data_IF_208671904258
#
_entry.id   IF_208671904258
#
_cell.length_a   1.000
_cell.length_b   1.000
_cell.length_c   1.000
_cell.angle_alpha   90.00
_cell.angle_beta   90.00
_cell.angle_gamma   90.00
#
_symmetry.space_group_name_H-M   'P 1'
#
loop_
_entity.id
_entity.type
_entity.pdbx_description
1 polymer ?
#
# COMPACT_ATOMS: atom_id res chain seq x y z
N UNK A 1 9.93 21.59 8.97
CA UNK A 1 9.92 22.47 7.48
C UNK A 1 11.05 21.41 7.14
N UNK A 2 10.78 20.58 6.18
CA UNK A 2 11.37 19.34 5.53
C UNK A 2 12.00 20.00 4.76
N UNK A 3 11.63 20.93 3.99
CA UNK A 3 12.48 21.54 2.72
C UNK A 3 13.12 23.01 3.75
N UNK A 4 14.81 22.71 3.71
CA UNK A 4 15.59 23.25 4.20
C UNK A 4 15.45 24.70 3.15
N UNK A 5 14.23 26.16 3.23
CA UNK A 5 14.42 26.60 2.69
C UNK A 5 15.36 28.12 3.30
N UNK A 6 16.62 28.63 2.70
CA UNK A 6 17.46 29.15 2.87
C UNK A 6 18.92 28.76 3.06
N UNK A 7 19.33 28.08 2.75
CA UNK A 7 20.41 26.83 2.57
C UNK A 7 21.02 27.52 0.93
N UNK A 8 21.66 28.61 0.75
CA UNK A 8 21.66 29.10 -0.48
C UNK A 8 22.68 28.71 -1.72
N UNK A 9 23.30 27.42 -0.64
CA UNK A 9 24.55 27.04 -2.04
C UNK A 9 24.54 25.81 -2.69
N UNK A 10 23.16 24.63 -2.69
CA UNK A 10 22.99 23.39 -3.16
C UNK A 10 21.44 23.41 -3.65
N UNK A 11 21.50 22.22 -4.32
CA UNK A 11 20.02 21.85 -4.95
C UNK A 11 19.48 20.70 -3.44
N UNK A 12 18.93 20.90 -3.45
CA UNK A 12 17.78 19.73 -2.35
C UNK A 12 16.72 18.68 -3.27
N UNK A 13 16.80 17.70 -2.71
CA UNK A 13 15.79 17.07 -3.05
C UNK A 13 15.06 16.12 -1.94
N UNK A 14 13.49 16.59 -1.69
CA UNK A 14 13.02 16.09 -0.60
C UNK A 14 11.91 14.67 -1.51
N UNK A 15 12.31 13.73 -1.09
CA UNK A 15 11.49 12.26 -1.47
C UNK A 15 10.38 11.89 -0.58
N UNK A 16 8.84 12.31 -1.20
CA UNK A 16 7.68 12.12 -0.54
C UNK A 16 7.27 10.67 -0.83
N UNK A 17 7.24 9.55 0.48
CA UNK A 17 7.52 8.08 0.11
C UNK A 17 6.42 7.32 0.76
N UNK A 18 5.97 6.15 0.25
CA UNK A 18 4.69 5.52 1.53
C UNK A 18 3.94 4.75 0.37
N UNK A 19 2.98 4.18 0.84
CA UNK A 19 1.80 3.63 0.27
C UNK A 19 0.71 4.34 -0.76
N UNK A 20 0.23 3.55 -1.61
CA UNK A 20 -0.76 3.86 -2.37
C UNK A 20 -1.75 4.84 -1.45
N UNK A 21 -2.48 6.17 -1.47
CA UNK A 21 -3.28 7.05 -1.34
C UNK A 21 -2.63 7.46 0.03
N UNK A 22 -1.90 7.63 0.92
CA UNK A 22 -1.57 8.32 1.78
C UNK A 22 -1.30 9.67 1.68
N UNK A 23 -1.69 10.62 0.65
CA UNK A 23 -1.77 11.74 0.52
C UNK A 23 -0.43 12.50 -0.43
N UNK A 24 0.58 11.33 -0.67
CA UNK A 24 1.99 11.74 -1.13
C UNK A 24 1.70 13.46 -2.16
N UNK A 25 1.38 13.22 -3.23
CA UNK A 25 0.28 14.09 -4.39
C UNK A 25 0.02 15.03 -3.35
N UNK A 26 -0.83 14.87 -2.59
CA UNK A 26 -1.34 16.30 -2.02
C UNK A 26 -0.61 17.30 -1.16
N UNK A 27 0.28 16.73 -0.28
CA UNK A 27 1.70 16.79 0.46
C UNK A 27 2.37 17.61 -0.50
N UNK A 28 2.62 17.20 -1.72
CA UNK A 28 3.39 17.91 -2.69
C UNK A 28 3.08 19.20 -3.58
N UNK A 29 1.73 18.79 -3.93
CA UNK A 29 0.89 20.12 -4.04
C UNK A 29 1.08 21.48 -3.49
N UNK A 30 0.61 20.76 -2.06
CA UNK A 30 0.78 21.45 -0.68
C UNK A 30 2.13 22.77 -0.64
N UNK A 31 3.12 22.07 -0.13
CA UNK A 31 3.78 23.18 -1.00
C UNK A 31 4.55 23.43 -2.14
N UNK A 32 4.11 23.21 -3.32
CA UNK A 32 4.55 23.95 -4.65
C UNK A 32 3.84 25.41 -4.51
N UNK A 33 2.16 25.01 -3.75
CA UNK A 33 1.29 26.38 -3.91
C UNK A 33 1.58 27.16 -3.07
N UNK A 34 2.29 26.69 -2.19
CA UNK A 34 3.31 27.83 -1.09
C UNK A 34 4.42 28.21 -1.20
N UNK A 35 5.31 27.89 -2.03
CA UNK A 35 6.74 28.30 -2.19
C UNK A 35 6.86 28.55 -3.53
N UNK A 36 5.81 28.65 -4.17
CA UNK A 36 6.61 28.42 -5.68
C UNK A 36 6.86 30.13 -6.08
N UNK A 37 6.74 31.08 -5.45
CA UNK A 37 6.37 32.05 -5.72
C UNK A 37 8.09 32.72 -5.29
N UNK A 38 8.76 31.61 -4.42
CA UNK A 38 10.16 32.26 -4.09
C UNK A 38 11.17 31.37 -5.13
N UNK A 39 11.10 31.04 -6.45
CA UNK A 39 12.06 30.80 -7.31
C UNK A 39 11.50 31.04 -8.46
N UNK A 40 12.34 31.18 -9.81
CA UNK A 40 12.79 31.96 -10.79
C UNK A 40 11.71 30.84 -11.88
N UNK A 41 12.14 29.86 -11.98
CA UNK A 41 11.54 29.16 -12.32
C UNK A 41 10.32 27.98 -11.23
N UNK A 42 9.51 27.48 -12.24
CA UNK A 42 8.86 26.40 -11.23
C UNK A 42 8.12 25.29 -12.16
N UNK A 43 8.01 24.20 -11.64
CA UNK A 43 7.34 23.27 -12.47
C UNK A 43 6.38 21.80 -12.08
N UNK A 44 5.24 22.22 -11.88
CA UNK A 44 4.47 20.80 -10.83
C UNK A 44 4.42 19.63 -12.25
N UNK A 45 4.93 18.62 -12.63
CA UNK A 45 4.77 17.67 -13.40
C UNK A 45 3.86 16.48 -12.62
N UNK A 46 2.49 16.55 -13.26
CA UNK A 46 1.57 15.63 -12.56
C UNK A 46 1.84 13.60 -12.80
N UNK A 47 1.69 13.18 -12.68
CA UNK A 47 1.12 11.89 -12.89
C UNK A 47 2.41 11.58 -13.83
N UNK A 48 3.68 11.04 -13.66
CA UNK A 48 5.31 10.56 -14.00
C UNK A 48 4.82 9.23 -14.86
N UNK A 49 4.21 8.68 -13.75
CA UNK A 49 3.77 7.09 -14.20
C UNK A 49 2.95 7.41 -15.75
N UNK A 50 2.01 7.79 -15.14
CA UNK A 50 0.73 7.49 -16.53
C UNK A 50 0.93 8.58 -17.92
N UNK A 51 1.84 9.63 -17.49
CA UNK A 51 2.01 10.33 -19.14
C UNK A 51 2.91 9.93 -19.72
N UNK A 52 3.95 8.82 -19.01
CA UNK A 52 5.06 8.40 -19.84
C UNK A 52 4.65 6.97 -20.35
N UNK A 53 3.73 5.98 -19.37
CA UNK A 53 3.24 4.74 -20.54
C UNK A 53 2.46 5.33 -21.77
N UNK A 54 1.93 6.67 -21.60
CA UNK A 54 0.35 7.04 -22.63
C UNK A 54 1.20 8.27 -23.66
N UNK A 55 2.77 8.56 -23.62
CA UNK A 55 3.58 9.03 -24.50
C UNK A 55 4.75 9.14 -24.54
N UNK A 56 5.63 8.04 -24.00
CA UNK A 56 6.93 7.56 -23.54
C UNK A 56 7.72 8.95 -23.19
N UNK A 57 8.82 8.63 -22.42
CA UNK A 57 10.47 9.22 -21.82
C UNK A 57 10.40 10.48 -22.18
N UNK A 58 10.35 10.52 -23.53
CA UNK A 58 10.77 11.64 -24.35
C UNK A 58 10.23 13.03 -24.83
N UNK A 59 8.20 12.15 -24.38
CA UNK A 59 7.53 13.55 -24.74
C UNK A 59 7.22 13.91 -23.43
N UNK A 60 7.75 13.03 -22.01
CA UNK A 60 7.81 13.51 -21.30
C UNK A 60 8.69 14.43 -20.34
N UNK A 61 9.75 14.26 -21.27
CA UNK A 61 10.82 15.55 -20.93
C UNK A 61 10.26 16.70 -21.86
N UNK A 62 9.97 16.45 -22.81
CA UNK A 62 9.76 17.97 -23.39
C UNK A 62 8.80 18.33 -22.87
N UNK A 63 7.40 17.80 -22.41
CA UNK A 63 6.28 18.33 -21.52
C UNK A 63 6.97 18.84 -20.38
N UNK A 64 8.14 18.54 -19.33
CA UNK A 64 8.91 19.00 -18.29
C UNK A 64 9.32 20.33 -19.08
N UNK A 65 10.08 20.32 -20.07
CA UNK A 65 11.07 21.50 -20.56
C UNK A 65 10.10 22.32 -20.59
N UNK A 66 9.04 21.75 -21.64
CA UNK A 66 7.93 23.11 -21.93
C UNK A 66 7.35 23.99 -20.74
N UNK A 67 6.85 23.16 -19.66
CA UNK A 67 6.45 23.81 -18.55
C UNK A 67 7.60 24.51 -17.65
N UNK A 68 8.53 23.90 -17.56
CA UNK A 68 9.42 24.79 -17.19
C UNK A 68 9.84 26.24 -17.70
N UNK A 69 9.87 26.20 -18.52
CA UNK A 69 10.42 27.79 -19.68
C UNK A 69 9.03 28.36 -20.22
N UNK A 70 8.16 27.73 -19.66
CA UNK A 70 6.97 28.53 -20.08
C UNK A 70 6.29 28.67 -21.81
N UNK A 71 7.16 27.73 -22.82
CA UNK A 71 6.77 27.51 -24.01
C UNK A 71 6.10 26.52 -24.44
N UNK A 72 6.12 27.01 -25.99
CA UNK A 72 5.34 25.39 -26.37
C UNK A 72 6.13 24.61 -26.82
N UNK A 73 5.74 22.99 -26.32
CA UNK A 73 6.56 22.08 -26.54
C UNK A 73 7.18 22.39 -28.02
N UNK A 74 7.10 22.26 -29.39
CA UNK A 74 6.85 22.63 -30.56
C UNK A 74 8.24 23.38 -30.55
N UNK A 75 8.64 24.20 -29.69
CA UNK A 75 9.68 25.10 -29.72
C UNK A 75 10.73 24.45 -29.12
N UNK A 76 10.92 23.30 -28.64
CA UNK A 76 11.94 22.89 -27.66
C UNK A 76 12.78 21.98 -29.05
N UNK A 77 12.86 21.75 -29.72
CA UNK A 77 13.21 21.07 -31.06
C UNK A 77 14.75 21.79 -31.37
N UNK A 78 15.08 22.98 -30.86
CA UNK A 78 16.03 23.00 -31.54
C UNK A 78 17.43 23.62 -30.82
N UNK A 79 17.85 23.59 -29.18
CA UNK A 79 18.78 23.31 -28.19
C UNK A 79 18.65 22.99 -26.87
N UNK A 80 18.25 21.69 -27.07
CA UNK A 80 18.33 21.43 -25.33
C UNK A 80 19.49 21.35 -24.58
N UNK A 81 20.42 21.64 -24.88
CA UNK A 81 22.20 21.72 -24.33
C UNK A 81 22.04 23.21 -23.46
N UNK A 82 21.05 24.10 -24.48
CA UNK A 82 21.33 25.64 -23.95
C UNK A 82 19.93 25.77 -22.77
N UNK A 83 19.01 25.02 -22.65
CA UNK A 83 17.88 24.89 -21.60
C UNK A 83 18.89 24.38 -20.52
N UNK A 84 19.34 23.36 -20.82
CA UNK A 84 19.87 22.69 -19.26
C UNK A 84 21.41 23.94 -18.73
N UNK A 85 22.02 24.07 -19.75
CA UNK A 85 22.90 25.30 -19.18
C UNK A 85 21.96 26.53 -18.23
N UNK A 86 20.83 27.06 -18.63
CA UNK A 86 19.82 27.77 -18.39
C UNK A 86 19.29 27.06 -16.32
N UNK A 87 19.25 26.02 -16.73
CA UNK A 87 18.91 25.54 -15.46
C UNK A 87 19.64 25.95 -14.39
N UNK A 88 21.09 25.05 -14.80
CA UNK A 88 22.02 25.24 -13.94
C UNK A 88 22.21 26.95 -13.78
N UNK A 89 21.99 27.58 -13.74
CA UNK A 89 21.84 28.91 -13.37
C UNK A 89 20.71 29.29 -12.33
N UNK A 90 19.31 28.80 -12.61
CA UNK A 90 18.68 29.87 -12.25
C UNK A 90 17.63 29.02 -11.18
N UNK A 91 17.42 29.79 -10.08
CA UNK A 91 16.80 29.03 -8.76
C UNK A 91 15.73 28.13 -9.38
N UNK A 92 15.22 27.38 -9.28
CA UNK A 92 14.22 26.34 -9.61
C UNK A 92 13.20 25.69 -8.25
N UNK A 93 12.15 25.64 -8.41
CA UNK A 93 11.55 24.51 -8.12
C UNK A 93 10.42 23.08 -8.61
N UNK A 94 10.91 22.42 -8.77
CA UNK A 94 10.21 21.22 -9.30
C UNK A 94 9.68 20.05 -8.65
N UNK A 95 8.50 20.00 -8.94
CA UNK A 95 7.66 18.72 -7.93
C UNK A 95 7.68 17.55 -9.51
N UNK A 96 8.02 16.67 -8.78
CA UNK A 96 8.03 15.58 -10.13
C UNK A 96 6.64 14.19 -9.78
N UNK A 97 5.76 14.47 -9.74
CA UNK A 97 4.66 13.60 -9.10
C UNK A 97 4.42 12.02 -9.46
N UNK A 98 4.02 11.20 -8.94
CA UNK A 98 3.97 9.58 -8.97
C UNK A 98 5.25 8.99 -10.52
N UNK A 99 6.41 9.02 -9.65
CA UNK A 99 7.57 8.70 -10.11
C UNK A 99 7.71 7.25 -9.83
N UNK A 100 7.90 6.27 -10.70
CA UNK A 100 7.81 5.03 -11.08
C UNK A 100 8.76 3.96 -11.17
N UNK A 101 9.64 4.44 -12.17
CA UNK A 101 10.81 3.96 -12.67
C UNK A 101 11.81 4.46 -12.58
N UNK A 102 13.10 3.69 -12.27
CA UNK A 102 14.41 4.41 -12.35
C UNK A 102 15.09 5.12 -13.97
N UNK A 103 14.44 4.46 -15.03
CA UNK A 103 14.44 5.15 -16.32
C UNK A 103 13.80 6.74 -16.28
N UNK A 104 12.26 6.47 -15.57
CA UNK A 104 11.94 7.87 -15.80
C UNK A 104 12.47 9.44 -14.63
N UNK A 105 13.22 8.66 -13.91
CA UNK A 105 13.62 9.18 -12.50
C UNK A 105 14.87 10.09 -13.60
N UNK A 106 15.70 9.09 -14.18
CA UNK A 106 17.02 8.98 -14.93
C UNK A 106 16.84 10.35 -16.51
N UNK A 107 15.28 10.06 -17.21
CA UNK A 107 15.01 11.12 -17.90
C UNK A 107 14.95 12.51 -17.08
N UNK A 108 14.16 12.57 -16.25
CA UNK A 108 13.52 13.55 -15.88
C UNK A 108 15.03 14.34 -14.28
N UNK A 109 16.46 13.91 -14.20
CA UNK A 109 17.05 14.42 -13.26
C UNK A 109 17.97 14.83 -13.99
N UNK A 110 18.11 16.49 -13.68
CA UNK A 110 18.19 17.96 -14.62
C UNK A 110 19.39 18.24 -13.45
N UNK A 111 20.54 18.82 -14.28
CA UNK A 111 21.57 20.03 -13.64
C UNK A 111 20.38 21.54 -13.46
N UNK A 112 20.47 21.49 -11.60
CA UNK A 112 19.93 22.70 -11.65
C UNK A 112 21.08 23.86 -11.02
N UNK A 113 20.28 24.79 -11.26
CA UNK A 113 21.38 25.88 -10.16
C UNK A 113 20.90 26.11 -9.17
N UNK A 114 21.89 26.46 -7.86
CA UNK A 114 22.06 26.83 -6.68
C UNK A 114 20.75 27.46 -5.70
N UNK A 115 20.55 26.63 -4.72
CA UNK A 115 19.10 27.21 -4.01
C UNK A 115 18.02 26.73 -4.37
N UNK A 116 17.68 25.36 -5.92
CA UNK A 116 17.02 24.52 -6.48
C UNK A 116 16.21 23.56 -5.24
N UNK A 117 15.45 23.62 -5.45
CA UNK A 117 14.29 22.61 -4.63
C UNK A 117 13.64 21.52 -5.87
N UNK A 118 13.86 20.02 -5.51
CA UNK A 118 13.15 18.83 -6.13
C UNK A 118 12.33 18.63 -5.30
N UNK A 119 10.86 18.39 -5.41
CA UNK A 119 10.00 17.26 -4.05
C UNK A 119 9.76 15.84 -5.43
N UNK A 120 9.81 14.94 -5.08
CA UNK A 120 9.57 13.72 -6.19
C UNK A 120 8.43 13.11 -5.17
N UNK A 121 7.63 12.18 -5.60
CA UNK A 121 6.29 11.38 -4.99
C UNK A 121 6.63 9.76 -5.33
N UNK A 122 6.55 9.17 -4.92
CA UNK A 122 6.86 7.65 -5.60
C UNK A 122 6.27 7.09 -4.47
N UNK A 123 6.24 5.49 -4.80
CA UNK A 123 6.08 4.33 -4.15
C UNK A 123 6.81 3.44 -4.06
N UNK A 124 8.20 3.66 -4.67
CA UNK A 124 9.08 3.27 -4.41
C UNK A 124 10.75 3.56 -3.99
N UNK A 125 11.60 3.19 -2.80
CA UNK A 125 12.36 4.25 -2.38
C UNK A 125 13.56 4.12 -2.84
N UNK A 126 13.74 3.24 -4.26
CA UNK A 126 14.51 2.55 -5.02
C UNK A 126 14.80 3.91 -6.06
N UNK A 127 14.18 4.71 -6.34
CA UNK A 127 13.87 6.18 -7.30
C UNK A 127 14.60 7.05 -6.69
N UNK A 128 14.96 7.14 -5.22
CA UNK A 128 15.45 8.25 -5.28
C UNK A 128 17.35 7.92 -4.82
N UNK A 129 17.44 6.75 -5.51
CA UNK A 129 18.78 6.82 -5.38
C UNK A 129 18.99 7.01 -6.93
N UNK A 130 18.46 7.64 -8.43
CA UNK A 130 19.14 9.05 -8.97
C UNK A 130 18.91 10.19 -8.56
N UNK A 131 18.53 10.71 -7.62
CA UNK A 131 18.81 11.70 -7.15
C UNK A 131 19.85 12.07 -5.57
N UNK A 132 20.57 12.88 -6.12
CA UNK A 132 22.11 12.44 -5.19
C UNK A 132 21.50 13.71 -3.58
N UNK A 133 21.59 13.41 -2.89
CA UNK A 133 21.61 13.90 -1.60
C UNK A 133 19.98 14.09 -1.30
N UNK A 134 19.09 12.81 -1.89
CA UNK A 134 17.94 13.16 -1.54
C UNK A 134 17.47 12.79 -0.17
N UNK A 135 16.91 13.71 0.79
CA UNK A 135 16.17 13.76 2.02
C UNK A 135 15.22 12.66 1.73
N UNK A 136 14.91 11.62 2.44
CA UNK A 136 13.42 11.20 2.28
C UNK A 136 12.49 10.84 3.57
N UNK A 137 11.31 11.77 2.90
CA UNK A 137 9.88 11.31 4.00
C UNK A 137 9.01 10.23 3.77
N UNK A 138 9.14 9.60 4.83
CA UNK A 138 7.55 8.70 4.82
C UNK A 138 6.38 8.95 5.03
N UNK A 139 5.60 9.56 4.38
CA UNK A 139 4.13 9.80 4.21
C UNK A 139 3.24 8.92 5.11
N UNK A 140 3.18 9.34 6.45
CA UNK A 140 2.43 8.39 7.60
C UNK A 140 0.90 8.76 7.13
N UNK A 141 0.07 7.51 7.47
CA UNK A 141 -1.39 7.82 7.71
C UNK A 141 -1.38 8.51 9.01
N UNK A 142 -3.21 8.98 8.85
CA UNK A 142 -3.55 10.13 9.19
C UNK A 142 -4.02 9.59 10.78
N UNK A 143 -4.20 10.13 11.79
CA UNK A 143 -3.92 9.80 13.31
C UNK A 143 -5.95 9.80 13.28
N UNK A 144 -6.21 9.09 14.54
CA UNK A 144 -7.98 8.55 14.33
C UNK A 144 -8.57 10.31 14.50
N UNK A 145 -8.07 11.13 15.00
CA UNK A 145 -8.87 12.46 14.69
C UNK A 145 -8.63 13.34 13.18
N UNK A 146 -8.14 13.32 12.50
CA UNK A 146 -7.82 13.46 11.65
C UNK A 146 -7.99 12.79 10.47
N UNK A 147 -8.04 11.59 10.77
CA UNK A 147 -9.09 10.68 9.90
C UNK A 147 -10.47 10.51 10.15
N UNK A 148 -11.13 10.99 11.42
CA UNK A 148 -12.21 11.29 11.44
C UNK A 148 -13.10 12.69 10.83
N UNK A 149 -12.44 13.44 11.06
CA UNK A 149 -12.52 14.79 10.50
C UNK A 149 -12.63 14.24 8.77
N UNK A 150 -11.73 14.13 8.72
CA UNK A 150 -11.46 13.79 6.66
C UNK A 150 -13.06 13.04 6.33
N UNK A 151 -13.26 12.01 7.10
CA UNK A 151 -13.96 10.72 6.67
C UNK A 151 -15.20 11.97 6.45
N UNK A 152 -15.75 12.58 7.98
CA UNK A 152 -16.98 13.56 8.20
C UNK A 152 -17.28 14.52 7.35
N UNK A 153 -16.32 15.07 7.01
CA UNK A 153 -15.96 16.25 5.58
C UNK A 153 -16.45 15.79 4.12
N UNK A 154 -15.80 14.51 4.29
CA UNK A 154 -16.47 13.15 2.63
C UNK A 154 -18.00 12.91 3.05
N UNK A 155 -18.24 12.60 3.93
CA UNK A 155 -19.17 12.04 4.52
C UNK A 155 -20.85 13.18 4.69
N UNK A 156 -20.97 14.24 5.32
CA UNK A 156 -21.44 15.29 5.89
C UNK A 156 -21.17 16.51 5.34
N UNK A 157 -19.78 16.97 4.89
CA UNK A 157 -19.66 18.28 4.33
C UNK A 157 -19.43 18.98 6.13
N UNK A 158 -19.51 18.60 6.95
CA UNK A 158 -18.86 18.64 8.42
C UNK A 158 -17.48 18.01 8.87
N UNK A 159 -17.05 18.38 9.79
CA UNK A 159 -15.76 17.91 10.62
C UNK A 159 -16.02 17.22 11.84
N UNK A 160 -17.63 17.19 11.96
CA UNK A 160 -17.98 15.86 13.03
C UNK A 160 -19.24 15.51 12.48
N UNK A 161 -19.00 13.78 13.17
CA UNK A 161 -20.12 12.94 12.54
C UNK A 161 -21.76 13.73 13.29
N UNK A 162 -22.84 13.12 12.26
CA UNK A 162 -24.01 13.44 12.51
C UNK A 162 -24.23 12.88 14.06
N UNK A 163 -25.79 13.27 14.38
CA UNK A 163 -26.21 12.57 16.08
C UNK A 163 -26.17 11.23 15.53
N UNK A 164 -26.02 10.53 15.78
CA UNK A 164 -26.80 8.80 15.79
C UNK A 164 -25.70 7.81 14.43
N UNK A 165 -24.86 8.72 14.03
CA UNK A 165 -23.79 7.97 13.41
C UNK A 165 -22.42 7.90 13.84
N UNK A 166 -22.24 8.09 14.83
CA UNK A 166 -20.83 8.15 15.19
C UNK A 166 -19.99 6.94 15.32
N UNK A 167 -20.82 5.74 16.05
CA UNK A 167 -19.67 4.41 15.66
C UNK A 167 -19.76 4.23 14.67
N UNK A 168 -20.82 4.19 13.61
CA UNK A 168 -20.91 3.99 12.12
C UNK A 168 -19.29 4.94 11.41
N UNK A 169 -19.08 6.41 11.91
CA UNK A 169 -17.87 7.05 11.22
C UNK A 169 -16.68 6.34 11.81
N UNK A 170 -16.93 5.90 13.11
CA UNK A 170 -15.75 5.48 13.43
C UNK A 170 -14.86 3.95 13.40
N UNK A 171 -16.66 2.97 12.73
CA UNK A 171 -16.19 2.03 12.06
C UNK A 171 -15.59 2.07 10.71
N UNK A 172 -16.06 2.96 9.78
CA UNK A 172 -15.24 3.66 8.77
C UNK A 172 -14.14 3.73 9.06
N UNK A 173 -13.66 4.95 10.04
CA UNK A 173 -12.16 5.48 9.72
C UNK A 173 -11.61 4.38 10.43
N UNK A 174 -11.76 3.37 11.36
CA UNK A 174 -10.89 1.88 11.79
C UNK A 174 -10.62 1.17 10.69
N UNK A 175 -11.79 1.23 9.62
CA UNK A 175 -11.54 0.16 8.53
C UNK A 175 -10.60 0.65 7.54
N UNK A 176 -10.80 2.48 7.60
CA UNK A 176 -9.54 3.14 6.53
C UNK A 176 -8.09 3.05 7.01
N UNK A 177 -7.53 2.64 7.94
CA UNK A 177 -6.91 2.69 8.88
C UNK A 177 -5.50 4.07 8.77
N UNK A 178 -6.32 5.13 9.18
CA UNK A 178 -5.43 6.13 8.84
C UNK A 178 -5.30 6.71 6.59
N UNK A 179 -5.51 5.89 6.08
CA UNK A 179 -5.47 5.90 4.81
C UNK A 179 -6.42 7.08 3.91
N UNK A 180 -5.42 8.09 3.68
CA UNK A 180 -6.96 9.29 3.13
C UNK A 180 -7.71 8.97 2.06
N UNK A 181 -6.93 8.31 0.97
CA UNK A 181 -7.81 7.87 0.04
C UNK A 181 -9.35 6.75 0.13
N UNK A 182 -8.74 5.83 0.99
CA UNK A 182 -10.23 4.66 1.53
C UNK A 182 -10.94 6.13 2.61
N UNK A 183 -10.51 7.16 3.28
CA UNK A 183 -11.56 8.15 4.07
C UNK A 183 -12.38 8.40 2.87
N UNK A 184 -11.65 9.34 2.18
CA UNK A 184 -12.57 10.05 0.97
C UNK A 184 -13.69 9.30 0.51
N UNK A 185 -13.02 7.64 -0.24
CA UNK A 185 -14.08 6.89 -0.91
C UNK A 185 -15.02 6.60 -0.21
N UNK A 186 -14.98 5.79 0.90
CA UNK A 186 -15.85 5.58 1.79
C UNK A 186 -16.79 6.89 2.48
N UNK A 187 -16.23 7.91 2.48
CA UNK A 187 -16.90 9.01 3.29
C UNK A 187 -18.10 9.37 2.19
N UNK A 188 -17.45 9.72 0.44
CA UNK A 188 -17.93 9.90 -0.47
C UNK A 188 -19.16 9.06 -0.58
N UNK A 189 -19.14 7.46 -0.39
CA UNK A 189 -19.82 6.90 -0.47
C UNK A 189 -21.17 6.32 0.09
N UNK A 190 -20.74 7.08 1.18
CA UNK A 190 -21.91 7.23 2.41
C UNK A 190 -22.73 7.95 2.99
N UNK A 191 -22.63 9.52 2.51
CA UNK A 191 -22.95 10.58 2.86
C UNK A 191 -24.21 10.73 2.14
N UNK A 192 -24.65 10.08 0.94
CA UNK A 192 -26.12 10.03 0.90
C UNK A 192 -26.93 9.03 1.07
N UNK A 193 -26.22 7.44 2.07
CA UNK A 193 -27.48 6.50 2.66
C UNK A 193 -27.47 6.80 3.80
N UNK A 194 -28.64 5.75 3.83
CA UNK A 194 -29.39 6.11 5.71
C UNK A 194 -28.45 4.74 6.37
N UNK A 195 -28.79 4.87 7.68
CA UNK A 195 -28.01 4.21 8.58
C UNK A 195 -27.82 2.44 8.90
N UNK A 196 -28.80 1.94 7.91
CA UNK A 196 -29.05 0.59 7.90
C UNK A 196 -28.01 0.13 6.77
N UNK A 197 -28.01 1.44 6.03
CA UNK A 197 -27.62 0.63 4.22
C UNK A 197 -25.72 0.81 4.90
N UNK A 198 -25.46 1.66 5.54
CA UNK A 198 -23.81 2.06 6.29
C UNK A 198 -23.52 0.83 7.27
N UNK A 199 -24.50 -0.19 7.53
CA UNK A 199 -24.27 -0.94 8.33
C UNK A 199 -24.08 -2.16 7.70
N UNK A 200 -25.24 -2.53 6.12
CA UNK A 200 -24.77 -3.16 4.93
C UNK A 200 -23.68 -3.36 4.92
N UNK A 201 -23.50 -2.11 4.15
CA UNK A 201 -22.22 -2.29 3.35
C UNK A 201 -20.63 -1.97 4.69
N UNK A 202 -20.89 -1.77 5.43
CA UNK A 202 -19.71 -1.90 6.32
C UNK A 202 -19.48 -3.61 6.40
N UNK A 203 -20.64 -4.21 6.47
CA UNK A 203 -20.28 -5.55 7.11
C UNK A 203 -19.99 -6.38 5.74
N UNK A 204 -20.16 -6.26 4.04
CA UNK A 204 -20.26 -6.24 2.91
C UNK A 204 -18.65 -6.13 3.16
N UNK A 205 -17.96 -5.06 2.99
CA UNK A 205 -16.78 -4.60 3.20
C UNK A 205 -15.51 -5.55 3.56
N UNK A 206 -16.19 -6.44 4.64
CA UNK A 206 -15.21 -7.49 5.83
C UNK A 206 -15.18 -8.59 4.27
N UNK A 207 -15.80 -8.31 3.55
CA UNK A 207 -15.73 -9.53 2.53
C UNK A 207 -15.67 -9.64 1.17
N UNK A 208 -16.18 -8.22 0.51
CA UNK A 208 -15.95 -7.40 -0.33
C UNK A 208 -14.96 -6.08 -0.70
N UNK A 209 -13.84 -6.11 -0.44
CA UNK A 209 -13.25 -4.76 -0.58
C UNK A 209 -13.42 -3.61 -1.97
N UNK A 210 -13.76 -2.31 -1.69
CA UNK A 210 -13.89 -1.18 -2.34
C UNK A 210 -13.15 -1.45 -3.61
N UNK A 211 -13.58 -1.67 -4.76
CA UNK A 211 -12.69 -1.95 -5.91
C UNK A 211 -12.07 -0.34 -6.23
N UNK A 212 -12.26 0.33 -6.05
CA UNK A 212 -11.46 1.85 -6.12
C UNK A 212 -10.70 2.31 -5.10
N UNK A 213 -10.62 1.81 -3.94
CA UNK A 213 -9.41 1.73 -3.03
C UNK A 213 -8.53 0.72 -3.36
N UNK A 214 -8.94 -0.37 -3.61
CA UNK A 214 -8.17 -1.82 -4.73
C UNK A 214 -7.77 -1.36 -5.44
N UNK A 215 -8.09 -1.03 -6.87
CA UNK A 215 -7.33 -0.07 -8.22
C UNK A 215 -6.19 0.71 -7.50
N UNK A 216 -6.16 1.39 -6.78
CA UNK A 216 -5.20 2.01 -6.23
C UNK A 216 -3.88 1.34 -5.52
N UNK A 217 -4.02 0.73 -4.90
CA UNK A 217 -3.57 -0.09 -3.84
C UNK A 217 -2.54 -1.10 -4.80
N UNK A 218 -3.03 -1.64 -5.85
CA UNK A 218 -3.29 -3.14 -6.55
C UNK A 218 -1.75 -2.86 -7.12
N UNK A 219 -1.62 -1.02 -8.16
CA UNK A 219 -0.58 -0.34 -8.62
C UNK A 219 0.99 -1.09 -8.06
N UNK A 220 0.95 -0.89 -6.69
CA UNK A 220 2.64 -1.48 -6.22
C UNK A 220 2.86 -2.88 -6.40
N UNK A 221 1.40 -3.89 -6.32
CA UNK A 221 1.70 -4.90 -6.50
C UNK A 221 2.02 -5.43 -7.71
N UNK A 222 1.39 -4.56 -8.64
CA UNK A 222 1.95 -5.00 -10.00
C UNK A 222 3.31 -4.85 -10.65
N UNK A 223 3.27 -3.89 -9.78
CA UNK A 223 5.12 -4.14 -10.21
C UNK A 223 5.76 -4.47 -9.56
N UNK A 224 5.76 -5.11 -8.78
CA UNK A 224 6.19 -6.60 -8.44
C UNK A 224 6.58 -8.03 -9.49
N UNK A 225 7.49 -8.43 -9.53
CA UNK A 225 8.34 -10.15 -10.01
C UNK A 225 7.03 -11.36 -9.67
N UNK A 226 7.17 -12.30 -10.04
CA UNK A 226 6.12 -13.71 -9.83
C UNK A 226 6.60 -13.60 -8.43
N UNK A 227 7.99 -13.45 -8.05
CA UNK A 227 8.01 -14.06 -6.85
C UNK A 227 8.00 -13.49 -5.61
N UNK A 228 8.12 -12.14 -6.05
CA UNK A 228 7.84 -11.20 -5.04
C UNK A 228 6.22 -11.06 -4.93
N UNK A 229 5.55 -11.08 -5.81
CA UNK A 229 4.43 -11.43 -5.65
C UNK A 229 3.58 -12.33 -4.31
N UNK A 230 4.46 -13.71 -4.67
CA UNK A 230 3.97 -14.96 -4.17
C UNK A 230 3.86 -14.48 -2.38
N UNK A 231 5.45 -14.00 -1.96
CA UNK A 231 5.55 -13.65 -0.52
C UNK A 231 4.51 -12.52 -0.17
N UNK A 232 4.36 -11.46 -1.27
CA UNK A 232 3.10 -10.41 -1.10
C UNK A 232 1.81 -11.47 -0.45
N UNK A 233 1.12 -12.25 -1.05
CA UNK A 233 -0.22 -12.81 -0.72
C UNK A 233 0.10 -13.44 0.27
N UNK A 234 1.17 -14.54 0.29
CA UNK A 234 1.81 -15.17 1.39
C UNK A 234 1.81 -14.40 2.97
N UNK A 235 2.42 -13.36 2.65
CA UNK A 235 2.26 -12.50 4.09
C UNK A 235 0.46 -11.82 4.15
N UNK A 236 -0.03 -11.47 3.22
CA UNK A 236 -1.61 -11.30 3.39
C UNK A 236 -2.80 -12.17 3.72
N UNK A 237 -2.37 -13.48 3.10
CA UNK A 237 -2.81 -14.63 3.64
C UNK A 237 -2.74 -15.54 5.05
N UNK A 238 -1.82 -15.18 5.43
CA UNK A 238 -1.00 -16.10 6.40
C UNK A 238 -0.97 -15.21 8.22
N UNK A 239 -0.31 -13.83 7.76
CA UNK A 239 0.30 -13.25 8.76
C UNK A 239 -0.76 -11.97 9.39
N UNK A 240 -2.13 -12.53 9.70
CA UNK A 240 -3.20 -11.58 10.52
C UNK A 240 -2.46 -11.93 12.42
N UNK A 241 -1.90 -12.99 12.05
CA UNK A 241 -0.97 -13.19 13.46
C UNK A 241 0.29 -12.07 13.70
N UNK A 242 0.06 -11.24 14.50
CA UNK A 242 0.84 -9.86 15.01
C UNK A 242 2.59 -11.32 15.32
N UNK A 243 3.24 -10.92 14.61
CA UNK A 243 4.59 -11.42 14.80
C UNK A 243 5.38 -10.85 15.82
N UNK A 244 4.75 -11.18 17.49
CA UNK A 244 5.54 -10.49 18.40
C UNK A 244 6.27 -11.74 18.45
N UNK A 245 7.46 -12.01 18.15
CA UNK A 245 9.13 -12.86 18.36
C UNK A 245 9.26 -12.47 19.85
N UNK A 246 8.59 -12.64 21.01
CA UNK A 246 8.65 -13.14 22.30
C UNK A 246 8.02 -14.29 23.00
N UNK A 247 6.89 -14.80 21.72
CA UNK A 247 6.32 -15.80 23.02
C UNK A 247 6.36 -17.39 22.04
N UNK A 248 7.31 -17.81 21.19
CA UNK A 248 7.14 -19.17 20.96
C UNK A 248 8.55 -18.79 20.54
N UNK A 249 9.67 -19.99 21.15
CA UNK A 249 10.95 -20.12 21.16
C UNK A 249 11.38 -21.17 19.80
N UNK A 250 10.52 -21.54 19.00
CA UNK A 250 10.70 -22.37 18.17
C UNK A 250 10.53 -22.42 16.66
N UNK A 251 10.05 -21.05 16.30
CA UNK A 251 9.00 -21.02 15.29
C UNK A 251 10.22 -19.76 14.13
N UNK A 252 10.51 -20.67 12.59
CA UNK A 252 11.25 -20.65 12.12
C UNK A 252 11.33 -19.39 11.55
N UNK A 253 12.20 -18.44 11.53
CA UNK A 253 12.31 -17.38 11.27
C UNK A 253 11.54 -17.07 9.83
N UNK A 254 10.44 -15.87 9.26
CA UNK A 254 9.74 -15.68 8.37
C UNK A 254 10.81 -15.82 6.68
N UNK A 255 11.91 -15.68 7.03
CA UNK A 255 13.02 -15.83 5.52
C UNK A 255 13.16 -17.36 5.65
N UNK A 256 13.81 -17.56 6.69
CA UNK A 256 13.77 -19.51 6.44
C UNK A 256 12.73 -20.23 5.42
N UNK A 257 11.49 -20.24 6.42
CA UNK A 257 10.52 -20.32 5.73
C UNK A 257 9.95 -20.31 4.42
N UNK A 258 9.96 -18.77 4.01
CA UNK A 258 9.93 -18.48 2.38
C UNK A 258 11.36 -19.06 1.78
N UNK A 259 12.65 -19.01 2.19
CA UNK A 259 13.90 -19.29 1.34
C UNK A 259 13.62 -20.60 1.12
N UNK A 260 13.02 -21.70 2.32
CA UNK A 260 12.65 -23.29 1.37
C UNK A 260 11.72 -23.50 0.94
N UNK A 261 11.21 -22.81 0.43
CA UNK A 261 9.95 -22.37 -0.70
C UNK A 261 10.50 -22.13 -1.98
N UNK A 262 12.10 -22.20 -1.96
CA UNK A 262 12.76 -21.24 -2.92
C UNK A 262 12.37 -20.05 -3.22
N UNK A 263 11.69 -19.20 -2.60
CA UNK A 263 11.82 -17.75 -2.52
C UNK A 263 12.98 -17.46 -2.34
N UNK A 264 13.03 -16.09 -2.73
CA UNK A 264 14.90 -15.11 -2.81
C UNK A 264 14.01 -14.20 -1.15
N UNK A 265 13.87 -14.61 -0.37
CA UNK A 265 13.04 -14.32 0.65
C UNK A 265 13.51 -12.83 0.98
N UNK A 266 14.87 -12.67 1.41
CA UNK A 266 16.07 -11.62 1.78
C UNK A 266 15.78 -10.23 0.59
N UNK A 267 15.51 -11.08 -0.37
CA UNK A 267 15.42 -9.69 -2.08
C UNK A 267 13.81 -9.46 -1.76
N UNK A 268 13.16 -10.41 -1.83
CA UNK A 268 11.62 -10.46 -2.06
C UNK A 268 10.91 -8.92 -0.51
N UNK A 269 11.40 -9.28 0.47
CA UNK A 269 11.43 -8.99 1.53
C UNK A 269 11.68 -6.95 1.67
N UNK A 270 12.81 -7.30 0.76
CA UNK A 270 13.57 -5.83 0.59
C UNK A 270 12.64 -4.81 -0.46
N UNK A 271 12.63 -5.62 -1.55
CA UNK A 271 11.47 -4.87 -2.80
C UNK A 271 10.04 -4.84 -1.98
N UNK A 272 9.63 -5.33 -1.65
CA UNK A 272 8.11 -4.69 -0.56
C UNK A 272 8.31 -3.64 0.43
N UNK A 273 9.39 -3.71 1.22
CA UNK A 273 9.57 -2.62 1.60
C UNK A 273 9.55 -1.16 1.16
N UNK A 274 10.59 -1.74 -0.02
CA UNK A 274 11.00 0.12 -0.79
C UNK A 274 9.71 0.52 -1.85
N UNK A 275 8.64 -0.89 -1.86
CA UNK A 275 7.49 -0.13 -2.22
C UNK A 275 6.61 0.25 -1.57
N UNK A 276 6.60 0.23 -0.23
CA UNK A 276 5.39 0.64 0.87
C UNK A 276 4.56 -0.24 1.17
N UNK A 277 4.39 -1.86 0.74
CA UNK A 277 3.70 -2.78 0.82
C UNK A 277 3.73 -3.40 2.24
N UNK A 278 5.01 -3.37 2.59
CA UNK A 278 5.09 -3.85 4.34
C UNK A 278 5.97 -2.52 5.08
N UNK A 279 6.13 -2.39 6.18
CA UNK A 279 6.91 -2.13 7.10
C UNK A 279 7.55 -3.28 7.82
N UNK A 280 9.07 -3.39 7.74
CA UNK A 280 10.16 -4.42 8.84
C UNK A 280 10.50 -3.39 10.11
N UNK A 281 9.87 -4.00 11.06
CA UNK A 281 10.40 -3.76 12.36
C UNK A 281 11.40 -4.80 12.77
N UNK A 282 12.10 -4.53 14.10
CA UNK A 282 13.31 -4.80 15.06
C UNK A 282 12.60 -6.44 14.64
N UNK A 283 11.92 -6.80 15.10
CA UNK A 283 11.28 -8.16 15.90
C UNK A 283 9.46 -8.20 14.73
N UNK A 284 9.38 -7.31 14.13
CA UNK A 284 8.25 -8.03 12.88
C UNK A 284 7.76 -7.71 11.77
N UNK A 285 7.18 -7.81 10.90
CA UNK A 285 6.73 -7.79 9.58
C UNK A 285 5.39 -7.07 9.62
N UNK A 286 4.59 -6.20 9.87
CA UNK A 286 3.53 -5.34 9.66
C UNK A 286 3.33 -5.05 7.97
N UNK A 287 1.89 -5.64 7.63
CA UNK A 287 1.16 -5.30 6.25
C UNK A 287 -0.19 -4.13 6.59
N UNK A 288 -0.89 -3.29 6.10
CA UNK A 288 -1.66 -2.25 6.13
C UNK A 288 -3.13 -3.17 6.23
N UNK A 289 -3.85 -3.36 6.75
CA UNK A 289 -5.67 -3.70 6.72
C UNK A 289 -5.93 -3.76 4.94
N UNK A 290 -5.74 -2.70 4.76
CA UNK A 290 -6.50 -2.33 2.99
C UNK A 290 -5.45 -3.08 2.25
N UNK A 291 -4.15 -3.12 2.78
CA UNK A 291 -3.42 -4.22 1.97
C UNK A 291 -3.35 -5.66 2.40
N UNK A 292 -3.48 -6.22 3.09
CA UNK A 292 -4.11 -7.64 3.56
C UNK A 292 -5.50 -8.00 2.88
N UNK A 293 -6.38 -6.98 2.93
CA UNK A 293 -7.63 -7.17 2.36
C UNK A 293 -7.18 -7.22 0.91
N UNK A 294 -6.55 -6.52 0.30
CA UNK A 294 -6.34 -6.36 -1.31
C UNK A 294 -5.57 -8.05 -1.50
N UNK A 295 -4.74 -8.26 -0.85
CA UNK A 295 -3.93 -9.63 -1.02
C UNK A 295 -4.87 -10.67 -1.32
N UNK A 296 -5.76 -10.62 -0.08
CA UNK A 296 -6.75 -11.92 0.45
C UNK A 296 -8.04 -11.72 -1.00
N UNK A 297 -8.20 -10.54 -1.44
CA UNK A 297 -8.97 -10.53 -2.58
C UNK A 297 -8.52 -11.03 -4.07
N UNK A 298 -7.43 -10.74 -4.22
CA UNK A 298 -6.69 -11.24 -5.25
C UNK A 298 -6.45 -12.41 -5.23
N UNK A 299 -6.44 -13.59 -4.17
CA UNK A 299 -6.92 -14.92 -3.94
C UNK A 299 -8.44 -15.56 -4.19
N UNK A 300 -9.14 -14.40 -3.35
CA UNK A 300 -10.28 -14.82 -3.56
C UNK A 300 -10.99 -14.91 -5.03
N UNK A 301 -10.22 -14.23 -5.91
CA UNK A 301 -10.56 -13.84 -7.20
C UNK A 301 -10.25 -15.10 -8.03
N UNK A 302 -8.62 -15.84 -8.04
CA UNK A 302 -8.60 -16.90 -8.36
C UNK A 302 -9.86 -18.23 -8.42
N UNK A 303 -10.66 -18.19 -7.43
CA UNK A 303 -11.54 -19.03 -7.36
C UNK A 303 -12.78 -18.57 -6.58
N UNK A 304 -13.67 -17.65 -6.78
CA UNK A 304 -14.65 -17.69 -5.91
C UNK A 304 -15.53 -18.50 -5.21
N UNK A 305 -16.20 -19.06 -6.02
CA UNK A 305 -17.06 -19.91 -5.36
C UNK A 305 -16.46 -21.53 -4.79
N UNK A 306 -14.79 -21.49 -4.93
CA UNK A 306 -14.11 -22.95 -4.87
C UNK A 306 -12.96 -22.63 -4.58
N UNK A 307 -13.32 -22.36 -3.11
CA UNK A 307 -11.69 -22.48 -2.08
C UNK A 307 -10.53 -23.23 -2.38
N UNK A 308 -11.12 -24.55 -2.34
CA UNK A 308 -9.77 -25.24 -2.86
C UNK A 308 -9.14 -24.79 -4.11
N UNK A 309 -9.59 -23.91 -4.82
CA UNK A 309 -8.77 -23.89 -6.74
C UNK A 309 -8.03 -22.45 -6.09
N UNK A 310 -7.72 -21.97 -5.17
CA UNK A 310 -6.60 -20.55 -4.92
C UNK A 310 -5.96 -21.25 -4.22
N UNK A 311 -4.97 -20.48 -4.64
CA UNK A 311 -2.87 -20.69 -3.83
C UNK A 311 -3.16 -20.43 -2.58
N UNK A 312 -3.94 -19.67 -1.90
CA UNK A 312 -3.89 -19.54 -0.29
C UNK A 312 -4.73 -19.79 0.66
N UNK A 313 -5.35 -20.63 1.71
CA UNK A 313 -6.33 -21.30 2.00
C UNK A 313 -6.21 -20.05 3.37
N UNK A 314 -7.10 -19.76 4.15
CA UNK A 314 -6.58 -18.70 5.71
C UNK A 314 -7.86 -18.64 6.34
N UNK A 315 -9.02 -18.41 5.40
CA UNK A 315 -10.63 -18.82 6.45
C UNK A 315 -10.40 -19.66 6.86
N UNK A 316 -10.99 -20.13 8.64
CA UNK A 316 -11.32 -21.44 8.85
C UNK A 316 -11.98 -22.52 8.59
N UNK A 317 -13.55 -21.71 8.10
CA UNK A 317 -14.30 -22.21 7.61
C UNK A 317 -14.25 -22.76 6.46
N UNK A 318 -13.84 -22.26 5.83
CA UNK A 318 -13.22 -22.36 4.48
C UNK A 318 -12.04 -23.69 3.91
N UNK A 319 -11.21 -23.21 4.68
CA UNK A 319 -10.27 -24.59 4.72
C UNK A 319 -11.02 -25.62 5.38
N UNK A 320 -11.63 -26.01 6.81
CA UNK A 320 -12.15 -26.45 7.21
C UNK A 320 -13.42 -27.79 6.44
N UNK A 321 -13.97 -26.62 5.03
CA UNK A 321 -14.93 -27.48 4.22
C UNK A 321 -13.61 -28.01 3.01
N UNK A 322 -12.48 -27.70 2.93
CA UNK A 322 -11.73 -28.17 2.24
C UNK A 322 -11.00 -29.22 2.36
N UNK A 323 -10.75 -29.05 3.53
CA UNK A 323 -9.75 -30.73 4.37
C UNK A 323 -11.10 -31.33 4.21
N UNK A 324 -12.01 -31.27 5.06
CA UNK A 324 -13.06 -32.52 5.56
C UNK A 324 -14.00 -33.05 4.27
N UNK A 325 -13.86 -32.23 3.30
CA UNK A 325 -14.38 -33.33 2.06
C UNK A 325 -13.48 -33.28 0.78
N UNK A 326 -12.22 -33.50 1.00
CA UNK A 326 -10.89 -33.28 0.06
C UNK A 326 -11.28 -32.38 -1.01
N UNK A 327 -11.40 -31.39 -1.18
CA UNK A 327 -11.49 -30.18 -2.42
C UNK A 327 -10.84 -29.62 -2.67
N UNK A 328 -9.34 -29.62 -2.54
CA UNK A 328 -8.24 -28.82 -2.71
C UNK A 328 -7.67 -29.76 -4.11
N UNK A 329 -7.42 -28.50 -4.70
CA UNK A 329 -6.49 -29.16 -5.81
C UNK A 329 -4.60 -29.00 -5.81
N UNK A 330 -4.56 -29.06 -7.15
CA UNK A 330 -3.03 -29.29 -7.32
C UNK A 330 -2.41 -27.42 -7.32
N UNK A 331 -3.89 -26.31 -7.21
CA UNK A 331 -4.21 -25.10 -7.25
C UNK A 331 -3.50 -24.47 -5.51
N UNK A 332 -3.43 -25.15 -4.69
CA UNK A 332 -3.42 -24.97 -3.27
C UNK A 332 -2.13 -25.05 -2.84
N UNK A 333 -1.62 -23.91 -3.06
CA UNK A 333 0.29 -24.36 -1.96
C UNK A 333 0.10 -23.88 -1.10
N UNK A 334 -0.72 -22.57 -0.23
CA UNK A 334 -0.83 -22.31 1.08
C UNK A 334 -2.10 -22.62 1.94
N UNK A 335 -1.68 -23.18 3.08
CA UNK A 335 -3.12 -23.66 4.22
C UNK A 335 -2.13 -22.73 5.69
N UNK A 336 -3.19 -22.08 6.17
CA UNK A 336 -2.59 -21.29 7.52
C UNK A 336 -4.56 -21.02 8.02
N UNK A 337 -4.49 -21.99 9.03
CA UNK A 337 -5.47 -21.50 9.61
C UNK A 337 -5.84 -21.48 11.43
N UNK A 338 -6.47 -21.10 11.82
CA UNK A 338 -6.87 -21.06 13.47
C UNK A 338 -8.20 -22.31 13.67
N UNK A 339 -7.58 -23.46 14.08
CA UNK A 339 -8.44 -24.48 14.82
C UNK A 339 -9.26 -23.85 15.68
N UNK A 340 -10.32 -23.78 15.77
CA UNK A 340 -11.16 -23.38 17.08
C UNK A 340 -10.87 -25.37 17.85
N UNK A 341 -11.04 -25.33 19.15
CA UNK A 341 -10.44 -26.23 20.13
C UNK A 341 -12.19 -27.45 19.93
N UNK A 342 -13.22 -26.66 19.81
CA UNK A 342 -14.32 -27.39 19.23
C UNK A 342 -14.65 -28.03 17.96
N UNK A 343 -14.30 -27.51 17.02
CA UNK A 343 -14.18 -28.34 15.80
C UNK A 343 -12.89 -29.32 15.53
N UNK A 344 -12.27 -29.48 16.18
CA UNK A 344 -11.15 -30.56 16.31
C UNK A 344 -11.68 -31.83 16.23
N UNK A 345 -12.07 -31.90 16.52
CA UNK A 345 -13.41 -33.31 17.17
C UNK A 345 -14.50 -33.98 15.77
N UNK A 346 -13.95 -32.98 14.70
CA UNK A 346 -15.45 -33.27 13.22
C UNK A 346 -14.08 -32.86 12.48
N UNK A 347 -12.48 -32.90 12.68
CA UNK A 347 -11.66 -32.94 11.80
C UNK A 347 -10.96 -33.82 11.22
N UNK A 348 -11.40 -35.04 11.01
CA UNK A 348 -10.77 -35.95 10.72
C UNK A 348 -9.76 -36.16 9.63
N UNK A 349 -8.48 -35.58 9.57
CA UNK A 349 -7.44 -35.41 8.48
C UNK A 349 -6.85 -36.56 8.51
N UNK A 350 -6.81 -37.23 6.88
CA UNK A 350 -6.37 -38.61 6.51
C UNK A 350 -5.24 -37.98 5.72
N UNK A 351 -4.36 -39.24 5.14
CA UNK A 351 -3.01 -38.50 3.72
C UNK A 351 -4.46 -38.62 2.65
N UNK A 352 -5.63 -38.62 2.29
CA UNK A 352 -6.27 -38.26 1.46
C UNK A 352 -6.97 -36.90 1.57
N UNK A 353 -6.65 -35.97 2.46
CA UNK A 353 -7.19 -35.18 2.58
C UNK A 353 -6.13 -33.69 1.92
N UNK A 354 -4.83 -34.39 1.81
CA UNK A 354 -3.88 -33.61 1.11
C UNK A 354 -3.29 -34.17 -0.32
N UNK A 355 -4.26 -34.93 -0.49
CA UNK A 355 -3.44 -36.20 -1.98
C UNK A 355 -3.59 -35.63 -3.20
N UNK A 356 -4.66 -34.47 -3.25
CA UNK A 356 -4.56 -33.41 -4.75
C UNK A 356 -3.72 -32.34 -4.61
N UNK A 357 -3.38 -31.88 -3.36
CA UNK A 357 -2.57 -30.58 -3.38
C UNK A 357 -1.02 -30.42 -3.51
N UNK A 358 -0.82 -31.19 -4.88
CA UNK A 358 0.53 -31.68 -4.85
C UNK A 358 1.95 -30.76 -4.73
N UNK A 359 1.38 -29.37 -4.88
CA UNK A 359 1.99 -28.37 -5.07
C UNK A 359 1.90 -27.24 -3.40
N UNK A 360 1.50 -28.36 -2.73
CA UNK A 360 1.48 -27.73 -1.03
C UNK A 360 2.94 -27.42 -0.53
N UNK A 361 3.51 -26.93 -0.39
CA UNK A 361 4.35 -26.07 -0.21
C UNK A 361 4.43 -25.68 1.62
N UNK A 362 3.67 -25.14 2.04
CA UNK A 362 3.39 -24.45 3.58
C UNK A 362 2.11 -24.78 3.87
N UNK A 363 2.20 -25.94 5.17
CA UNK A 363 0.80 -25.72 6.18
C UNK A 363 1.43 -25.67 7.70
N UNK A 364 0.02 -24.92 8.19
CA UNK A 364 0.48 -24.42 9.31
C UNK A 364 -0.99 -24.24 10.01
N UNK A 365 -1.06 -24.51 11.52
CA UNK A 365 -2.78 -24.92 12.16
C UNK A 365 -1.87 -24.34 13.77
N UNK A 366 -2.70 -23.61 14.01
CA UNK A 366 -2.76 -22.99 15.26
C UNK A 366 -3.63 -22.95 16.13
N UNK A 367 -3.60 -23.35 17.25
CA UNK A 367 -4.56 -23.79 18.36
C UNK A 367 -4.67 -22.40 18.92
N UNK A 368 -6.46 -22.29 19.38
CA UNK A 368 -6.48 -21.18 20.23
C UNK A 368 -6.12 -21.78 21.87
N UNK A 369 -5.08 -21.21 22.58
CA UNK A 369 -5.12 -21.73 23.88
C UNK A 369 -5.44 -20.30 24.79
N UNK A 370 -6.80 -19.76 24.84
CA UNK A 370 -7.12 -19.38 25.85
C UNK A 370 -7.43 -19.48 26.99
N UNK A 371 -6.87 -19.19 28.10
CA UNK A 371 -6.49 -19.30 29.86
C UNK A 371 -7.97 -19.22 29.85
N UNK A 372 -8.80 -20.47 30.64
CA UNK A 372 -10.26 -19.77 31.17
C UNK A 372 -9.82 -19.27 32.60
N UNK A 373 -9.99 -17.86 32.01
CA UNK A 373 -10.20 -17.01 33.92
C UNK A 373 -11.19 -16.54 33.34
N UNK A 374 -12.53 -17.27 34.46
CA UNK A 374 -14.04 -17.00 34.54
C UNK A 374 -13.94 -15.13 34.71
N UNK A 375 -14.33 -14.66 33.84
CA UNK A 375 -14.91 -13.22 34.19
C UNK A 375 -16.05 -12.63 32.99
N UNK A 376 -16.87 -12.77 33.43
CA UNK A 376 -18.14 -12.11 32.45
C UNK A 376 -17.98 -11.24 30.75
N UNK A 377 -18.58 -11.69 29.72
CA UNK A 377 -19.02 -11.75 29.13
C UNK A 377 -19.03 -10.35 28.09
N UNK A 378 -18.32 -10.14 26.97
CA UNK A 378 -18.89 -10.00 25.57
C UNK A 378 -18.12 -10.19 24.46
N UNK A 379 -18.59 -10.77 23.46
CA UNK A 379 -18.44 -11.00 21.80
C UNK A 379 -17.20 -10.68 21.43
N UNK A 380 -16.77 -11.66 20.54
CA UNK A 380 -15.57 -11.65 20.01
C UNK A 380 -15.90 -10.70 18.58
N UNK A 381 -15.45 -8.95 18.42
CA UNK A 381 -15.19 -8.59 17.13
C UNK A 381 -13.54 -8.54 17.13
N UNK A 382 -13.10 -8.35 15.77
CA UNK A 382 -11.74 -8.42 15.17
C UNK A 382 -11.43 -6.93 14.97
N UNK A 383 -12.22 -6.11 15.74
CA UNK A 383 -11.64 -4.92 15.55
C UNK A 383 -11.82 -4.19 16.75
N UNK A 384 -11.60 -4.63 17.79
CA UNK A 384 -11.15 -4.18 19.39
C UNK A 384 -9.67 -4.92 19.89
N UNK A 385 -8.77 -3.85 19.36
CA UNK A 385 -7.89 -3.95 20.53
C UNK A 385 -6.78 -2.49 20.11
#
# INVERSE_FOLDING_TARGET
MLLKIGSADDVTTLGLWGMGGMGKTTLAKYAYDKLSFQFERRCFLENVREESTRSGLPAVRKLFLSKLFECPVNALDVDTGILERRLASEKSLIVLDDVATLEQAENLNMCLGPGSRVIVTTRDKEIFSEFNGCEIYEVQGLDEDDSLQLFCVHAFLTKHAKVGYEELSERATRYCGGNPLALKVLGANFGTKSKEVWESELEKLKKIPNGRIHEVLKLSFNDLDSAQQDIFLDIACFFELKLHYRDVGDDPLMTEVLDACGFFAVSGIEALCNKALITRNSDSIEMHDLLVEMGREIVNEESRKHPGRRSRLWDSKEVYDVLKYNKGTEDVEVISFYMERSKIEDLYLSSDSFKSMINLRYLHITYNSFFESKACSTEDDPWQA
#
